data_IF_280021355877
#
_entry.id   IF_280021355877
#
_cell.length_a   1.000
_cell.length_b   1.000
_cell.length_c   1.000
_cell.angle_alpha   90.00
_cell.angle_beta   90.00
_cell.angle_gamma   90.00
#
_symmetry.space_group_name_H-M   'P 1'
#
loop_
_entity.id
_entity.type
_entity.pdbx_description
1 polymer ?
#
# COMPACT_ATOMS: atom_id res chain seq x y z
N UNK A 1 -54.05 33.70 44.42
CA UNK A 1 -52.95 33.64 44.96
C UNK A 1 -51.68 33.34 44.83
N UNK A 2 -50.64 34.02 43.74
CA UNK A 2 -49.25 33.41 43.05
C UNK A 2 -48.13 32.54 44.11
N UNK A 3 -47.76 31.65 43.38
CA UNK A 3 -46.11 31.45 43.28
C UNK A 3 -46.05 30.27 42.82
N UNK A 4 -45.23 30.22 41.96
CA UNK A 4 -43.91 29.96 41.14
C UNK A 4 -43.14 28.63 41.57
N UNK A 5 -42.64 27.97 40.18
CA UNK A 5 -41.71 28.20 40.41
C UNK A 5 -41.21 26.53 38.62
N UNK A 6 -41.05 27.19 37.75
CA UNK A 6 -39.52 26.58 36.82
C UNK A 6 -39.21 25.20 36.63
N UNK A 7 -39.64 24.55 35.13
CA UNK A 7 -38.96 24.03 34.30
C UNK A 7 -38.59 22.39 34.50
N UNK A 8 -38.82 21.99 33.97
CA UNK A 8 -37.52 20.65 33.11
C UNK A 8 -37.91 20.69 31.92
N UNK A 9 -37.01 20.41 30.99
CA UNK A 9 -36.55 20.41 29.77
C UNK A 9 -35.93 18.84 29.44
N UNK A 10 -37.44 18.10 28.70
CA UNK A 10 -36.19 16.75 28.51
C UNK A 10 -36.55 16.91 26.97
N UNK A 11 -34.91 17.20 26.63
CA UNK A 11 -34.79 16.60 25.13
C UNK A 11 -34.86 15.41 24.51
N UNK A 12 -35.44 14.54 24.32
CA UNK A 12 -35.03 13.35 23.57
C UNK A 12 -33.88 13.56 22.78
N UNK A 13 -32.99 12.74 24.04
CA UNK A 13 -31.52 12.80 22.64
C UNK A 13 -32.12 11.49 21.84
N UNK A 14 -31.76 11.75 20.44
CA UNK A 14 -31.45 10.38 19.34
C UNK A 14 -30.43 10.00 19.41
N UNK A 15 -29.98 8.72 19.98
CA UNK A 15 -29.39 7.89 19.86
C UNK A 15 -29.19 6.99 19.10
N UNK A 16 -28.66 7.72 17.83
CA UNK A 16 -28.12 7.06 16.58
C UNK A 16 -26.47 6.31 17.00
N UNK A 17 -27.30 4.79 17.24
CA UNK A 17 -26.23 4.09 17.03
C UNK A 17 -25.50 3.94 16.37
N UNK A 18 -24.45 4.58 15.71
CA UNK A 18 -23.54 4.23 14.81
C UNK A 18 -22.73 2.99 15.15
N UNK A 19 -23.32 2.01 14.42
CA UNK A 19 -22.50 0.62 14.57
C UNK A 19 -21.37 0.42 13.82
N UNK A 20 -20.35 1.58 13.81
CA UNK A 20 -18.98 0.61 13.53
C UNK A 20 -18.96 -0.32 13.69
N UNK A 21 -18.87 -1.39 13.18
CA UNK A 21 -18.40 -2.93 13.89
C UNK A 21 -16.36 -2.57 13.68
N UNK A 22 -16.19 -3.15 14.59
CA UNK A 22 -14.90 -3.07 14.93
C UNK A 22 -14.41 -3.15 13.64
N UNK A 23 -12.95 -2.69 13.48
CA UNK A 23 -11.72 -2.77 11.94
C UNK A 23 -11.46 -4.05 12.29
N UNK A 24 -11.92 -5.36 11.57
CA UNK A 24 -11.10 -6.54 11.89
C UNK A 24 -9.54 -6.52 11.09
N UNK A 25 -8.94 -6.71 12.31
CA UNK A 25 -7.72 -6.80 11.43
C UNK A 25 -7.20 -8.13 10.51
N UNK A 26 -8.38 -8.78 9.84
CA UNK A 26 -8.28 -9.86 8.68
C UNK A 26 -8.69 -8.75 7.97
N UNK A 27 -9.72 -7.87 7.75
CA UNK A 27 -10.30 -6.72 6.95
C UNK A 27 -9.20 -6.70 5.96
N UNK A 28 -9.13 -6.78 4.58
CA UNK A 28 -8.30 -6.66 3.47
C UNK A 28 -8.47 -5.73 2.67
N UNK A 29 -8.46 -4.57 3.02
CA UNK A 29 -8.56 -2.90 2.57
C UNK A 29 -7.60 -2.92 1.06
N UNK A 30 -6.29 -3.26 1.43
CA UNK A 30 -5.61 -3.51 0.08
C UNK A 30 -5.58 -3.96 -0.99
N UNK A 31 -6.75 -5.61 -0.93
CA UNK A 31 -7.03 -6.20 -2.05
C UNK A 31 -8.07 -5.97 -2.54
N UNK A 32 -9.05 -5.09 -2.05
CA UNK A 32 -9.62 -4.89 -2.38
C UNK A 32 -9.64 -3.25 -3.08
N UNK A 33 -8.59 -2.92 -2.80
CA UNK A 33 -8.67 -1.37 -3.06
C UNK A 33 -8.14 -1.44 -4.86
N UNK A 34 -8.91 -0.02 -5.20
CA UNK A 34 -8.44 -0.03 -6.70
C UNK A 34 -7.45 -0.74 -7.25
N UNK A 35 -7.15 -0.46 -8.56
CA UNK A 35 -5.90 -0.72 -9.37
C UNK A 35 -5.34 0.49 -9.27
N UNK A 36 -4.11 1.10 -8.43
CA UNK A 36 -3.44 1.73 -8.67
C UNK A 36 -2.17 2.29 -9.60
N UNK A 37 -1.88 3.14 -10.24
CA UNK A 37 -0.72 3.23 -11.39
C UNK A 37 -0.17 4.08 -10.76
N UNK A 38 1.34 3.91 -11.21
CA UNK A 38 3.00 4.53 -10.78
C UNK A 38 3.02 4.59 -9.37
N UNK A 39 2.74 3.19 -9.07
CA UNK A 39 2.95 2.76 -7.56
C UNK A 39 3.18 1.79 -7.29
N UNK A 40 4.12 1.50 -5.68
CA UNK A 40 4.42 0.84 -5.23
C UNK A 40 3.77 -0.22 -4.39
N UNK A 41 3.21 -1.33 -4.31
CA UNK A 41 2.23 -1.60 -3.00
C UNK A 41 3.14 -2.82 -2.66
N UNK A 42 2.77 -3.16 -1.77
CA UNK A 42 3.24 -4.33 -0.86
C UNK A 42 2.24 -4.90 -1.18
N UNK A 43 2.09 -6.19 -1.26
CA UNK A 43 1.41 -7.11 -1.54
C UNK A 43 1.31 -8.50 -0.19
N UNK A 44 2.15 -8.16 0.64
CA UNK A 44 2.37 -9.53 1.73
C UNK A 44 1.94 -8.21 2.75
N UNK A 45 1.45 -8.88 3.96
CA UNK A 45 0.92 -8.02 5.25
C UNK A 45 2.63 -7.98 6.02
N UNK A 46 2.73 -8.69 6.47
CA UNK A 46 4.47 -9.05 7.17
C UNK A 46 5.42 -7.97 6.54
N UNK A 47 5.70 -7.52 5.49
CA UNK A 47 6.45 -6.21 5.05
C UNK A 47 6.39 -5.33 5.93
N UNK A 48 4.87 -4.82 5.27
CA UNK A 48 4.37 -3.28 5.53
C UNK A 48 2.43 -3.58 5.55
N UNK A 49 2.18 -3.07 7.21
CA UNK A 49 0.98 -3.06 7.23
C UNK A 49 0.38 -2.05 8.03
N UNK A 50 -1.10 -1.13 8.26
CA UNK A 50 -1.12 -0.29 9.29
C UNK A 50 -2.64 -0.79 9.24
N UNK A 51 -3.18 -1.03 10.59
CA UNK A 51 -4.11 -1.82 11.26
C UNK A 51 -4.85 -1.19 12.62
N UNK A 52 -6.07 -0.16 12.29
CA UNK A 52 -6.67 0.38 13.46
C UNK A 52 -7.56 -0.66 14.09
N UNK A 53 -6.92 -0.89 15.60
CA UNK A 53 -7.47 -1.72 16.45
C UNK A 53 -8.84 -1.24 17.56
N UNK A 54 -8.89 -0.24 16.83
CA UNK A 54 -10.53 0.49 17.69
C UNK A 54 -10.66 0.91 19.02
N UNK A 55 -9.36 0.90 19.77
CA UNK A 55 -9.25 0.83 20.93
C UNK A 55 -7.82 1.31 21.16
N UNK A 56 -6.41 1.75 20.58
CA UNK A 56 -5.44 2.19 20.82
C UNK A 56 -5.17 2.94 19.44
N UNK A 57 -4.05 3.54 19.49
CA UNK A 57 -3.74 4.27 18.06
C UNK A 57 -2.93 3.27 16.80
N UNK A 58 -3.75 3.64 15.91
CA UNK A 58 -3.17 2.38 14.90
C UNK A 58 -1.47 1.69 15.02
N UNK A 59 -1.76 0.02 14.94
CA UNK A 59 -1.09 -0.89 14.55
C UNK A 59 0.02 -0.57 13.31
N UNK A 60 1.52 -0.23 13.67
CA UNK A 60 2.10 -0.37 12.22
C UNK A 60 2.64 -1.16 12.67
N UNK A 61 2.82 -2.42 10.99
CA UNK A 61 3.96 -3.76 11.14
C UNK A 61 5.08 -2.57 9.47
N UNK A 62 6.10 -2.06 9.89
CA UNK A 62 6.92 -1.29 9.06
C UNK A 62 8.55 -1.72 9.24
N UNK A 63 8.24 -3.69 8.26
CA UNK A 63 9.82 -3.95 8.06
C UNK A 63 10.37 -3.56 6.97
N UNK A 64 9.47 -3.43 5.61
CA UNK A 64 10.23 -2.80 4.61
C UNK A 64 9.64 -1.19 4.35
N UNK A 65 10.01 0.09 3.62
CA UNK A 65 9.20 1.13 3.30
C UNK A 65 9.46 1.22 1.30
N UNK A 66 9.14 1.94 0.89
CA UNK A 66 9.36 2.65 -0.01
C UNK A 66 9.88 3.99 -0.10
N UNK A 67 11.15 4.15 -0.38
CA UNK A 67 11.45 5.70 -0.39
C UNK A 67 11.55 6.25 -1.43
N UNK A 68 11.57 5.48 -2.39
CA UNK A 68 11.32 6.16 -3.86
C UNK A 68 10.86 5.67 -4.91
N UNK A 69 10.15 6.18 -5.99
CA UNK A 69 9.64 5.11 -6.83
C UNK A 69 9.75 6.10 -8.23
N UNK A 70 9.54 5.24 -9.51
CA UNK A 70 9.85 6.05 -10.60
C UNK A 70 9.83 5.63 -11.64
N UNK A 71 9.58 6.35 -12.91
CA UNK A 71 10.19 5.58 -14.27
C UNK A 71 11.04 6.44 -14.60
N UNK A 72 11.74 6.67 -15.92
CA UNK A 72 12.55 7.51 -16.61
C UNK A 72 12.86 6.97 -18.24
N UNK A 73 12.97 7.07 -19.65
CA UNK A 73 13.66 6.73 -20.49
C UNK A 73 14.93 6.36 -20.57
N UNK A 74 15.30 5.49 -21.33
CA UNK A 74 16.11 5.06 -21.59
C UNK A 74 16.50 5.12 -22.92
N UNK A 75 18.20 4.89 -22.84
CA UNK A 75 18.98 5.52 -24.86
C UNK A 75 18.25 5.03 -25.51
N UNK A 76 17.27 4.00 -25.41
CA UNK A 76 16.91 2.90 -26.45
C UNK A 76 15.53 3.35 -26.98
N UNK A 77 15.07 4.48 -25.58
CA UNK A 77 13.48 4.52 -25.97
C UNK A 77 12.59 4.10 -25.11
N UNK A 78 12.86 2.72 -24.63
CA UNK A 78 11.98 2.11 -23.88
C UNK A 78 12.49 2.59 -22.35
N UNK A 79 11.02 2.53 -21.03
CA UNK A 79 10.94 2.73 -19.95
C UNK A 79 11.82 2.10 -19.10
N UNK A 80 12.49 2.92 -18.19
CA UNK A 80 13.22 2.29 -16.69
C UNK A 80 12.13 2.50 -15.76
N UNK A 81 11.90 1.28 -15.22
CA UNK A 81 11.10 1.51 -13.69
C UNK A 81 12.04 1.16 -12.96
N UNK A 82 11.89 2.31 -11.67
CA UNK A 82 12.47 1.40 -10.47
C UNK A 82 11.56 1.78 -9.34
N UNK A 83 11.61 1.19 -8.11
CA UNK A 83 11.79 1.02 -6.51
C UNK A 83 13.14 0.54 -6.03
N UNK A 84 12.80 2.12 -5.32
CA UNK A 84 13.90 2.09 -3.42
C UNK A 84 13.52 1.72 -2.74
N UNK A 85 13.59 0.52 -1.68
CA UNK A 85 13.48 -0.17 -0.62
C UNK A 85 14.16 -0.14 0.28
N UNK A 86 13.70 0.37 1.43
CA UNK A 86 14.45 0.31 3.06
C UNK A 86 13.78 -0.87 3.63
N UNK A 87 14.93 -1.47 4.54
CA UNK A 87 15.11 -2.48 5.72
C UNK A 87 15.26 -1.91 6.50
N UNK A 88 14.12 -2.11 7.38
CA UNK A 88 13.96 -1.36 8.95
C UNK A 88 14.82 -2.39 9.40
N UNK A 89 14.30 -3.47 9.58
CA UNK A 89 14.92 -5.19 10.13
C UNK A 89 16.74 -4.94 10.60
N UNK A 90 17.25 -5.72 11.39
CA UNK A 90 18.65 -6.09 11.72
C UNK A 90 18.88 -7.45 11.22
N UNK A 91 18.07 -8.17 10.03
CA UNK A 91 18.56 -9.02 9.75
C UNK A 91 18.05 -8.89 7.94
N UNK A 92 19.01 -9.09 7.28
CA UNK A 92 18.89 -9.39 5.66
C UNK A 92 17.55 -9.87 5.05
N UNK A 93 16.64 -9.04 4.72
CA UNK A 93 15.64 -9.36 4.16
C UNK A 93 15.43 -9.95 2.70
N UNK A 94 14.50 -11.24 2.56
CA UNK A 94 14.37 -11.79 1.03
C UNK A 94 12.82 -11.65 1.16
N UNK A 95 12.65 -10.82 -0.35
CA UNK A 95 11.58 -10.64 -1.02
C UNK A 95 11.42 -11.17 -2.19
N UNK A 96 10.35 -10.97 -3.03
CA UNK A 96 10.05 -10.99 -4.30
C UNK A 96 9.52 -9.85 -4.90
N UNK A 97 9.81 -9.40 -5.99
CA UNK A 97 9.45 -7.96 -6.75
C UNK A 97 9.10 -8.54 -8.29
N UNK A 98 8.29 -7.87 -8.75
CA UNK A 98 7.58 -7.47 -9.86
C UNK A 98 7.40 -6.22 -10.26
N UNK A 99 7.18 -6.09 -11.52
CA UNK A 99 6.42 -4.93 -12.38
C UNK A 99 5.38 -5.65 -13.10
N UNK A 100 4.30 -4.66 -13.35
CA UNK A 100 3.19 -5.11 -14.17
C UNK A 100 3.17 -3.69 -15.05
N UNK A 101 3.47 -4.02 -15.82
CA UNK A 101 3.07 -2.28 -17.40
C UNK A 101 1.51 -2.91 -17.75
N UNK A 102 1.31 -1.42 -17.99
CA UNK A 102 -0.10 -0.63 -18.43
C UNK A 102 0.05 0.15 -19.75
N UNK A 103 -0.69 0.01 -20.54
CA UNK A 103 -0.97 0.84 -21.49
C UNK A 103 -1.90 2.00 -20.49
N UNK A 104 -1.47 3.11 -21.85
CA UNK A 104 -2.45 4.22 -21.57
C UNK A 104 -4.40 3.98 -21.16
N UNK A 105 -5.04 3.01 -22.38
CA UNK A 105 -6.23 2.75 -21.33
C UNK A 105 -6.25 1.91 -19.89
N UNK A 106 -4.92 1.78 -19.59
CA UNK A 106 -5.05 0.79 -18.25
C UNK A 106 -5.03 -0.95 -18.19
N UNK A 107 -4.77 -1.21 -19.59
CA UNK A 107 -4.80 -2.55 -20.38
C UNK A 107 -3.48 -2.88 -19.92
N UNK A 108 -2.83 -4.56 -19.30
CA UNK A 108 -1.56 -4.71 -18.89
C UNK A 108 -1.33 -5.08 -20.19
N UNK A 109 -0.27 -4.73 -20.64
CA UNK A 109 0.87 -5.15 -21.78
C UNK A 109 1.55 -6.15 -21.60
N UNK A 110 2.21 -6.58 -20.74
CA UNK A 110 2.78 -7.77 -20.51
C UNK A 110 1.55 -9.19 -20.00
N UNK A 111 1.85 -10.30 -21.23
CA UNK A 111 1.33 -11.22 -20.72
C UNK A 111 1.54 -11.95 -19.45
N UNK A 112 2.46 -11.75 -18.66
CA UNK A 112 2.92 -12.83 -17.92
C UNK A 112 4.21 -12.12 -16.96
N UNK A 113 3.87 -11.25 -15.97
CA UNK A 113 5.01 -10.35 -14.83
C UNK A 113 5.31 -11.18 -14.26
N UNK A 114 7.12 -11.84 -13.93
CA UNK A 114 7.71 -12.67 -13.63
C UNK A 114 8.61 -11.72 -11.97
N UNK A 115 8.20 -12.82 -10.95
CA UNK A 115 8.42 -12.63 -9.94
C UNK A 115 10.09 -13.00 -9.89
N UNK A 116 10.67 -11.95 -9.12
CA UNK A 116 12.15 -11.17 -9.65
C UNK A 116 13.04 -11.64 -8.00
N UNK A 117 13.88 -12.68 -7.57
CA UNK A 117 14.10 -12.74 -6.27
C UNK A 117 15.02 -10.94 -5.70
N UNK A 118 15.15 -10.77 -4.67
CA UNK A 118 15.75 -9.70 -3.90
C UNK A 118 16.34 -9.84 -2.81
N UNK A 119 17.37 -9.39 -2.20
CA UNK A 119 17.85 -9.29 -0.64
C UNK A 119 18.13 -7.77 -0.76
N UNK A 120 17.49 -7.42 0.84
CA UNK A 120 17.53 -6.27 1.51
C UNK A 120 18.66 -5.90 2.10
N UNK A 121 19.56 -5.66 2.60
CA UNK A 121 20.74 -5.96 3.86
C UNK A 121 19.73 -5.19 4.80
N UNK A 122 20.28 -5.49 6.06
CA UNK A 122 19.42 -5.47 7.21
C UNK A 122 20.13 -3.59 7.68
N UNK A 123 18.97 -3.07 7.82
CA UNK A 123 18.75 -1.60 8.03
C UNK A 123 19.32 -0.80 7.02
N UNK A 124 19.18 -1.20 5.58
CA UNK A 124 19.90 -0.91 4.14
C UNK A 124 18.61 -0.68 3.59
N UNK A 125 19.15 0.19 2.29
CA UNK A 125 18.70 0.53 1.21
C UNK A 125 18.85 -0.43 0.26
N UNK A 126 17.76 -0.58 -1.12
CA UNK A 126 18.26 -1.51 -2.32
C UNK A 126 17.06 -1.07 -3.35
N UNK A 127 17.94 -1.34 -4.48
CA UNK A 127 17.40 -0.61 -5.52
C UNK A 127 16.50 -1.79 -6.73
N UNK A 128 15.30 -1.82 -6.81
CA UNK A 128 15.07 -2.54 -7.76
C UNK A 128 14.82 -2.03 -9.18
N UNK A 129 14.64 -2.63 -10.41
CA UNK A 129 15.28 -1.32 -11.86
C UNK A 129 14.56 -2.79 -12.45
N UNK A 130 13.61 -2.53 -13.48
CA UNK A 130 13.07 -3.12 -14.69
C UNK A 130 13.34 -2.35 -15.96
N UNK A 131 13.28 -2.94 -17.25
CA UNK A 131 12.75 -2.50 -18.14
C UNK A 131 11.82 -2.61 -19.03
N UNK A 132 10.91 -1.86 -19.51
CA UNK A 132 9.81 -2.21 -20.55
C UNK A 132 9.94 -2.96 -21.19
N UNK A 133 9.29 -3.62 -22.20
CA UNK A 133 9.62 -4.35 -23.19
C UNK A 133 9.05 -3.58 -24.84
N UNK A 134 8.52 -2.47 -24.73
CA UNK A 134 8.17 -1.71 -25.35
C UNK A 134 8.85 -0.22 -25.71
N UNK A 135 8.84 0.67 -26.39
CA UNK A 135 9.34 2.10 -26.62
C UNK A 135 7.76 2.72 -26.42
N UNK A 136 6.51 2.50 -26.29
CA UNK A 136 5.55 3.04 -25.98
C UNK A 136 5.37 3.92 -24.50
N UNK A 137 4.64 4.74 -24.60
CA UNK A 137 4.82 5.39 -22.78
C UNK A 137 3.59 3.92 -22.12
N UNK A 138 4.18 4.12 -20.83
CA UNK A 138 3.62 2.83 -19.91
C UNK A 138 3.10 3.75 -18.93
N UNK A 139 2.27 2.54 -18.19
CA UNK A 139 2.06 3.22 -16.63
C UNK A 139 2.88 1.92 -15.67
N UNK A 140 2.96 1.97 -15.07
CA UNK A 140 4.16 1.03 -13.91
C UNK A 140 2.84 0.15 -12.69
N UNK A 141 3.14 -1.10 -12.19
CA UNK A 141 2.81 -0.91 -10.69
C UNK A 141 4.25 -2.04 -10.52
N UNK A 142 4.57 -1.97 -9.20
CA UNK A 142 5.19 -2.42 -8.73
C UNK A 142 4.93 -3.14 -7.94
N UNK A 143 5.51 -4.60 -7.64
CA UNK A 143 3.96 -5.36 -6.54
C UNK A 143 5.62 -5.96 -5.33
N UNK A 144 5.70 -6.01 -4.09
CA UNK A 144 6.65 -6.83 -3.51
C UNK A 144 5.82 -7.74 -2.38
N UNK A 145 6.63 -8.92 -2.12
CA UNK A 145 6.30 -9.52 -1.39
C UNK A 145 7.14 -10.34 -0.24
N UNK A 146 6.78 -11.03 0.27
CA UNK A 146 7.94 -12.20 1.48
C UNK A 146 8.16 -13.46 0.09
N UNK A 147 9.24 -14.00 0.54
CA UNK A 147 9.76 -14.87 -0.10
C UNK A 147 8.77 -16.09 0.70
N UNK A 148 8.07 -16.86 0.01
CA UNK A 148 7.49 -17.87 0.81
C UNK A 148 8.21 -19.33 0.84
#
# INVERSE_FOLDING_TARGET
>A
MFRNLIAVAAAGLIVAGCNTLPADSTDIAERTAPLEYNTVVFTDYNLSRTWDDGIRDAGRVYRLSVENHGQRPTETGTTEVFAVLRNHTDFDYQIEVRTQFFDDYGVPVDARPTWQRSTIPANSVSAYKTLSTTTQPLKYRIEVREIN
#
